data_IF_908477643743
#
_entry.id   IF_908477643743
#
_cell.length_a   1.000
_cell.length_b   1.000
_cell.length_c   1.000
_cell.angle_alpha   90.00
_cell.angle_beta   90.00
_cell.angle_gamma   90.00
#
_symmetry.space_group_name_H-M   'P 1'
#
loop_
_entity.id
_entity.type
_entity.pdbx_description
1 polymer ?
#
# COMPACT_ATOMS: atom_id res chain seq x y z
N UNK A 1 56.71 -49.38 -36.40
CA UNK A 1 56.52 -48.45 -35.00
C UNK A 1 56.65 -46.93 -35.09
N UNK A 2 55.64 -46.25 -34.87
CA UNK A 2 55.53 -45.23 -34.46
C UNK A 2 53.91 -44.60 -33.23
N UNK A 3 54.34 -44.41 -32.39
CA UNK A 3 53.50 -44.29 -31.67
C UNK A 3 51.91 -43.61 -31.55
N UNK A 4 50.61 -44.21 -31.80
CA UNK A 4 49.18 -43.60 -31.29
C UNK A 4 49.12 -42.72 -30.12
N UNK A 5 48.91 -40.98 -30.19
CA UNK A 5 49.25 -40.61 -29.23
C UNK A 5 47.66 -40.52 -29.04
N UNK A 6 47.28 -40.84 -27.48
CA UNK A 6 45.38 -40.80 -27.11
C UNK A 6 45.25 -39.67 -26.80
N UNK A 7 44.16 -39.33 -27.80
CA UNK A 7 43.62 -37.87 -27.23
C UNK A 7 42.71 -37.86 -26.63
N UNK A 8 42.72 -37.51 -24.96
CA UNK A 8 41.54 -37.01 -24.08
C UNK A 8 40.76 -36.11 -24.85
N UNK A 9 39.70 -36.37 -24.58
CA UNK A 9 38.73 -35.52 -24.87
C UNK A 9 38.66 -33.95 -23.55
N UNK A 10 39.03 -32.75 -23.87
CA UNK A 10 38.87 -31.80 -23.27
C UNK A 10 37.25 -32.07 -23.65
N UNK A 11 36.31 -31.95 -22.89
CA UNK A 11 34.92 -31.40 -22.70
C UNK A 11 34.29 -31.35 -21.16
N UNK A 12 34.11 -30.49 -20.71
CA UNK A 12 33.23 -30.15 -19.53
C UNK A 12 34.27 -29.95 -18.32
N UNK A 13 34.57 -28.64 -17.88
CA UNK A 13 34.36 -28.49 -16.46
C UNK A 13 33.65 -26.96 -16.65
N UNK A 14 32.97 -26.25 -17.78
CA UNK A 14 32.69 -25.00 -17.87
C UNK A 14 30.96 -24.90 -17.23
N UNK A 15 30.48 -26.09 -17.50
CA UNK A 15 28.68 -25.79 -16.95
C UNK A 15 28.56 -26.14 -15.38
N UNK A 16 30.12 -26.27 -14.71
CA UNK A 16 29.43 -26.49 -13.17
C UNK A 16 29.74 -24.95 -12.79
N UNK A 17 30.86 -24.30 -13.22
CA UNK A 17 31.49 -22.83 -12.60
C UNK A 17 30.14 -21.96 -13.17
N UNK A 18 29.22 -22.04 -13.94
CA UNK A 18 27.57 -21.10 -14.43
C UNK A 18 26.58 -21.61 -13.42
N UNK A 19 26.71 -22.63 -12.46
CA UNK A 19 25.28 -23.06 -11.33
C UNK A 19 26.09 -22.81 -10.34
N UNK A 20 26.89 -22.02 -10.08
CA UNK A 20 27.77 -21.80 -8.62
C UNK A 20 27.69 -20.22 -8.39
N UNK A 21 27.49 -19.62 -9.18
CA UNK A 21 26.97 -18.27 -9.48
C UNK A 21 25.96 -17.81 -9.28
N UNK A 22 24.60 -18.56 -8.99
CA UNK A 22 22.84 -18.35 -9.06
C UNK A 22 23.09 -18.07 -7.68
N UNK A 23 23.68 -18.72 -6.22
CA UNK A 23 23.34 -18.38 -5.13
C UNK A 23 24.88 -17.01 -4.70
N UNK A 24 24.96 -16.24 -4.95
CA UNK A 24 25.66 -15.30 -4.58
C UNK A 24 25.12 -13.98 -4.35
N UNK A 25 23.99 -13.51 -5.15
CA UNK A 25 23.23 -12.42 -4.83
C UNK A 25 21.96 -13.18 -3.83
N UNK A 26 22.84 -13.06 -2.72
CA UNK A 26 21.86 -12.27 -1.51
C UNK A 26 21.10 -11.30 -1.94
N UNK A 27 20.22 -11.63 -2.13
CA UNK A 27 18.52 -10.47 -2.27
C UNK A 27 18.73 -9.87 -0.81
N UNK A 28 19.60 -8.64 -1.05
CA UNK A 28 19.34 -7.74 -0.21
C UNK A 28 18.04 -6.92 -0.10
N UNK A 29 17.59 -7.58 0.73
CA UNK A 29 15.78 -7.09 0.60
C UNK A 29 16.51 -5.52 0.88
N UNK A 30 16.18 -4.35 -0.03
CA UNK A 30 16.36 -3.19 0.45
C UNK A 30 15.88 -2.49 1.61
N UNK A 31 16.67 -2.35 2.94
CA UNK A 31 16.53 -2.01 3.87
C UNK A 31 16.29 -0.29 3.36
N UNK A 32 15.52 -0.14 4.30
CA UNK A 32 14.77 1.52 4.15
C UNK A 32 14.80 2.39 2.51
N UNK A 33 13.45 2.55 2.48
CA UNK A 33 13.86 4.23 1.23
C UNK A 33 14.08 5.66 2.24
N UNK A 34 15.22 6.20 1.88
CA UNK A 34 15.40 7.13 2.47
C UNK A 34 14.19 8.25 2.67
N UNK A 35 14.31 9.38 3.37
CA UNK A 35 12.96 9.84 3.93
C UNK A 35 12.48 10.63 2.47
N UNK A 36 11.09 10.40 2.22
CA UNK A 36 10.07 10.65 1.13
C UNK A 36 9.12 10.40 1.52
N UNK A 37 7.65 11.53 1.29
CA UNK A 37 6.84 10.92 1.25
C UNK A 37 6.19 9.21 1.04
N UNK A 38 5.95 8.11 1.55
CA UNK A 38 5.59 6.77 0.59
C UNK A 38 4.17 6.63 0.87
N UNK A 39 3.90 5.62 0.33
CA UNK A 39 2.48 4.68 0.27
C UNK A 39 2.69 3.80 1.84
N UNK A 40 1.73 3.95 2.60
CA UNK A 40 1.93 3.25 4.10
C UNK A 40 0.35 2.91 4.15
N UNK A 41 -0.52 2.93 2.74
CA UNK A 41 -1.86 2.05 2.63
C UNK A 41 -1.82 0.40 3.38
N UNK A 42 -0.46 -0.26 3.27
CA UNK A 42 -0.61 -1.85 3.83
C UNK A 42 0.25 -1.99 5.34
N UNK A 43 0.85 -0.60 5.96
CA UNK A 43 0.47 -0.88 7.22
C UNK A 43 -0.37 -0.12 8.43
N UNK A 44 -1.74 0.31 7.11
CA UNK A 44 -2.37 0.74 8.26
C UNK A 44 -3.01 -0.43 8.53
N UNK A 45 -3.66 -0.25 10.32
CA UNK A 45 -4.19 -1.92 11.25
C UNK A 45 -6.11 -1.45 11.26
N UNK A 46 -6.45 -2.79 11.45
CA UNK A 46 -8.19 -2.70 12.35
C UNK A 46 -8.73 -1.80 10.94
N UNK A 47 -8.62 -1.90 9.68
CA UNK A 47 -9.28 -1.43 8.55
C UNK A 47 -10.64 -2.07 8.31
N UNK A 48 -11.61 -1.03 8.50
CA UNK A 48 -13.18 -1.51 8.03
C UNK A 48 -13.58 -0.27 7.53
N UNK A 49 -14.55 -1.12 6.96
CA UNK A 49 -15.29 0.25 5.65
C UNK A 49 -17.03 -0.21 5.91
N UNK A 50 -17.78 0.00 5.87
CA UNK A 50 -18.65 0.16 5.93
C UNK A 50 -19.44 1.07 4.93
N UNK A 51 -21.31 0.64 4.49
CA UNK A 51 -21.55 1.30 3.36
C UNK A 51 -22.78 1.65 3.75
N UNK A 52 -23.58 2.70 3.82
CA UNK A 52 -25.02 2.97 4.19
C UNK A 52 -25.34 3.77 3.13
N UNK A 53 -27.09 3.70 2.81
CA UNK A 53 -27.64 4.65 1.90
C UNK A 53 -29.49 4.78 3.10
N UNK A 54 -29.34 5.91 2.87
CA UNK A 54 -31.17 6.28 3.51
C UNK A 54 -30.94 6.14 5.09
N UNK A 55 -30.07 5.95 5.98
CA UNK A 55 -30.08 5.68 6.72
C UNK A 55 -29.62 3.70 7.00
N UNK A 56 -29.72 3.07 6.11
CA UNK A 56 -29.39 1.69 6.38
C UNK A 56 -27.88 1.61 5.93
N UNK A 57 -27.26 -0.09 7.12
CA UNK A 57 -26.46 -0.33 6.03
C UNK A 57 -26.39 -1.13 5.28
N UNK A 58 -25.76 -1.37 4.17
CA UNK A 58 -25.58 -2.17 2.85
C UNK A 58 -24.10 -3.56 3.02
N UNK A 59 -24.86 -4.50 3.02
CA UNK A 59 -23.90 -5.54 2.97
C UNK A 59 -23.29 -6.13 1.71
N UNK A 60 -22.34 -6.43 1.74
CA UNK A 60 -21.74 -7.24 0.55
C UNK A 60 -22.64 -7.56 -0.71
N UNK A 61 -23.12 -7.52 -1.80
CA UNK A 61 -23.90 -8.15 -2.76
C UNK A 61 -25.21 -7.38 -2.14
N UNK A 62 -25.30 -6.12 -1.61
CA UNK A 62 -26.33 -5.53 -0.98
C UNK A 62 -26.70 -4.67 -2.79
N UNK A 63 -28.06 -3.88 -2.67
CA UNK A 63 -28.51 -3.12 -3.60
C UNK A 63 -28.18 -1.79 -3.38
N UNK A 64 -28.21 -0.66 -3.90
CA UNK A 64 -27.81 0.77 -4.17
C UNK A 64 -28.42 1.69 -5.11
N UNK A 65 -29.46 2.98 -4.13
CA UNK A 65 -30.22 3.04 -5.71
C UNK A 65 -29.02 4.46 -5.77
N UNK A 66 -29.22 4.51 -7.27
CA UNK A 66 -28.61 5.35 -7.86
C UNK A 66 -28.57 6.86 -8.11
N UNK A 67 -29.67 6.75 -7.46
CA UNK A 67 -29.92 8.80 -7.48
C UNK A 67 -29.71 9.22 -5.88
N UNK A 68 -29.68 8.55 -4.67
CA UNK A 68 -29.57 8.53 -3.21
C UNK A 68 -28.16 8.60 -3.23
N UNK A 69 -27.47 9.96 -2.31
CA UNK A 69 -26.09 9.63 -1.94
C UNK A 69 -26.01 8.67 -1.03
N UNK A 70 -24.32 8.21 -1.19
CA UNK A 70 -23.95 7.03 -0.51
C UNK A 70 -22.89 7.34 0.64
N UNK A 71 -23.08 7.06 1.93
CA UNK A 71 -22.21 7.29 3.12
C UNK A 71 -21.73 6.36 3.16
N UNK A 72 -20.02 6.21 2.71
CA UNK A 72 -19.23 5.10 2.31
C UNK A 72 -18.32 5.66 3.82
N UNK A 73 -18.25 5.01 4.67
CA UNK A 73 -17.38 5.02 6.25
C UNK A 73 -15.87 4.34 6.51
N UNK A 74 -15.45 4.60 6.30
CA UNK A 74 -13.55 4.18 6.70
C UNK A 74 -13.02 4.29 7.98
N UNK A 75 -12.77 3.50 8.56
CA UNK A 75 -12.14 3.65 9.73
C UNK A 75 -10.67 2.87 10.00
N UNK A 76 -9.33 3.22 10.21
CA UNK A 76 -8.43 2.41 10.25
C UNK A 76 -7.53 2.82 11.59
N UNK A 77 -6.51 2.29 12.18
CA UNK A 77 -5.48 2.44 12.84
C UNK A 77 -4.15 3.21 12.16
N UNK A 78 -3.47 4.11 13.09
CA UNK A 78 -2.40 4.37 12.33
C UNK A 78 -1.01 3.90 13.28
N UNK A 79 -0.33 2.82 12.97
CA UNK A 79 0.60 2.65 14.03
C UNK A 79 1.80 3.99 13.45
N UNK A 80 2.01 4.42 14.90
CA UNK A 80 3.00 5.32 14.93
C UNK A 80 4.32 5.17 16.20
N UNK A 81 5.23 5.66 15.69
CA UNK A 81 6.21 5.80 16.71
C UNK A 81 6.11 5.86 18.13
N UNK A 82 6.16 5.11 19.02
CA UNK A 82 5.39 5.02 20.33
C UNK A 82 4.56 4.17 20.76
N UNK A 83 3.71 3.65 19.97
CA UNK A 83 3.17 2.79 20.22
C UNK A 83 3.56 1.30 20.69
N UNK A 84 2.56 0.70 21.53
CA UNK A 84 2.45 -0.52 22.35
C UNK A 84 2.18 -1.64 21.76
N UNK A 85 2.49 -3.00 20.95
CA UNK A 85 3.41 -3.37 20.90
C UNK A 85 4.49 -1.93 19.11
N UNK A 86 5.38 -1.75 19.76
CA UNK A 86 6.44 -1.47 19.11
C UNK A 86 5.74 -1.68 17.19
N UNK A 87 5.50 -0.96 16.57
CA UNK A 87 5.08 -1.27 15.51
C UNK A 87 6.74 -1.20 14.54
N UNK A 88 6.88 -2.19 13.68
CA UNK A 88 7.91 -3.04 12.72
C UNK A 88 7.74 -1.69 11.42
N UNK A 89 7.04 -1.26 11.19
CA UNK A 89 6.77 -0.02 10.26
C UNK A 89 5.79 1.33 10.21
N UNK A 90 6.43 1.99 11.10
CA UNK A 90 5.31 3.29 11.71
C UNK A 90 4.87 4.37 10.96
N UNK A 91 4.22 4.55 10.93
CA UNK A 91 3.24 5.67 9.91
C UNK A 91 4.46 7.17 10.33
N UNK A 92 4.68 7.94 9.32
CA UNK A 92 5.94 9.61 9.51
C UNK A 92 5.02 10.39 8.66
N UNK A 93 4.91 11.28 9.02
CA UNK A 93 4.25 12.73 9.00
C UNK A 93 4.76 12.78 7.37
N UNK A 94 4.08 13.46 6.33
CA UNK A 94 4.21 13.39 4.61
C UNK A 94 4.24 11.88 3.88
N UNK A 95 3.92 10.72 4.86
CA UNK A 95 3.41 9.52 4.53
C UNK A 95 2.04 9.78 3.66
N UNK A 96 1.34 8.96 2.93
CA UNK A 96 -0.46 8.77 2.02
C UNK A 96 -0.11 7.65 2.31
N UNK A 97 -1.93 7.45 2.12
CA UNK A 97 -2.25 6.24 2.27
C UNK A 97 -3.46 6.43 1.27
N UNK A 98 -3.97 5.10 0.56
CA UNK A 98 -5.04 5.48 -1.01
C UNK A 98 -5.78 4.47 -0.88
N UNK A 99 -7.06 4.67 -0.86
CA UNK A 99 -8.49 3.42 -0.67
C UNK A 99 -8.98 3.70 -1.63
N UNK A 100 -9.33 2.72 -3.08
CA UNK A 100 -10.16 2.64 -4.29
C UNK A 100 -11.50 2.54 -3.41
N UNK A 101 -12.36 3.38 -3.89
CA UNK A 101 -13.70 3.00 -3.55
C UNK A 101 -15.08 2.44 -4.43
N UNK A 102 -14.96 2.78 -5.47
CA UNK A 102 -15.51 2.41 -6.66
C UNK A 102 -15.26 3.31 -8.14
N UNK A 103 -14.83 2.76 -9.16
CA UNK A 103 -15.40 2.73 -10.59
C UNK A 103 -16.81 3.28 -10.94
N UNK A 104 -17.69 2.69 -10.16
CA UNK A 104 -19.23 3.11 -10.41
C UNK A 104 -19.86 4.33 -9.59
N UNK A 105 -18.74 5.08 -8.93
CA UNK A 105 -19.69 6.65 -8.12
C UNK A 105 -18.62 7.73 -8.69
N UNK A 106 -19.37 8.70 -8.63
CA UNK A 106 -19.56 9.88 -9.18
C UNK A 106 -19.43 10.80 -8.22
N UNK A 107 -18.18 11.49 -8.14
CA UNK A 107 -17.54 12.35 -7.18
C UNK A 107 -18.35 13.64 -7.62
N UNK A 108 -19.26 14.08 -6.68
CA UNK A 108 -20.26 15.09 -7.36
C UNK A 108 -19.53 16.83 -6.74
N UNK A 109 -18.59 16.25 -5.83
CA UNK A 109 -17.61 17.58 -5.00
C UNK A 109 -16.57 17.05 -4.86
N UNK A 110 -15.78 17.37 -4.30
CA UNK A 110 -14.27 16.87 -3.81
C UNK A 110 -14.16 18.30 -2.73
N UNK A 111 -14.24 17.77 -1.18
CA UNK A 111 -13.57 18.15 -0.20
C UNK A 111 -12.82 17.91 0.01
N UNK A 112 -11.73 18.51 1.04
CA UNK A 112 -10.46 18.13 1.95
C UNK A 112 -11.11 18.11 3.37
N UNK A 113 -11.13 16.91 3.70
CA UNK A 113 -11.45 16.60 4.94
C UNK A 113 -10.47 16.69 6.16
N UNK A 114 -10.46 17.27 6.87
CA UNK A 114 -9.59 16.92 8.07
C UNK A 114 -9.71 15.43 8.95
N UNK A 115 -8.64 14.68 9.22
CA UNK A 115 -8.62 13.52 9.88
C UNK A 115 -7.52 14.19 11.09
N UNK A 116 -8.82 13.97 12.49
CA UNK A 116 -8.27 14.63 13.78
C UNK A 116 -8.42 13.10 14.73
N UNK A 117 -7.79 13.49 15.82
CA UNK A 117 -7.51 12.36 16.86
C UNK A 117 -8.95 12.97 17.73
N UNK A 118 -9.29 11.83 18.68
CA UNK A 118 -10.62 12.69 19.59
C UNK A 118 -9.90 13.56 21.08
N UNK A 119 -8.87 13.80 20.79
CA UNK A 119 -8.14 15.11 21.81
C UNK A 119 -8.19 16.16 21.04
N UNK A 120 -8.49 15.82 19.48
CA UNK A 120 -8.69 17.46 18.28
C UNK A 120 -7.10 17.45 17.93
N UNK A 121 -6.25 16.69 17.98
CA UNK A 121 -4.78 17.19 17.41
C UNK A 121 -5.26 16.52 15.36
N UNK A 122 -4.42 17.41 14.66
CA UNK A 122 -4.66 16.98 13.33
C UNK A 122 -4.07 15.66 12.66
N UNK A 123 -4.23 14.59 12.33
CA UNK A 123 -3.42 13.45 11.96
C UNK A 123 -3.11 13.03 10.80
N UNK A 124 -3.83 14.03 9.67
CA UNK A 124 -3.87 14.20 7.98
C UNK A 124 -5.11 14.58 7.70
N UNK A 125 -5.02 14.76 6.39
CA UNK A 125 -6.05 14.90 5.42
C UNK A 125 -6.72 14.27 4.82
N UNK A 126 -7.64 14.13 3.84
CA UNK A 126 -8.59 13.27 2.95
C UNK A 126 -8.71 13.87 2.14
N UNK A 127 -8.35 13.43 0.43
CA UNK A 127 -8.98 14.14 -0.63
C UNK A 127 -9.32 12.73 -1.15
N UNK A 128 -10.78 13.60 -2.22
CA UNK A 128 -10.69 12.39 -2.98
C UNK A 128 -10.83 12.75 -4.53
N UNK A 129 -10.47 12.03 -5.34
CA UNK A 129 -10.25 12.13 -6.88
C UNK A 129 -10.60 11.14 -7.59
N UNK A 130 -10.73 11.64 -9.17
CA UNK A 130 -11.65 10.20 -9.83
C UNK A 130 -10.57 10.02 -10.45
N UNK A 131 -9.59 8.54 -10.73
CA UNK A 131 -8.48 8.31 -11.27
C UNK A 131 -9.23 7.82 -12.78
N UNK A 132 -7.89 7.85 -14.05
CA UNK A 132 -8.23 7.07 -15.29
C UNK A 132 -8.86 5.72 -15.21
N UNK A 133 -10.06 6.01 -15.31
CA UNK A 133 -10.70 4.21 -15.74
C UNK A 133 -12.41 4.90 -14.85
N UNK A 134 -12.16 5.99 -14.56
CA UNK A 134 -13.60 6.49 -13.27
C UNK A 134 -13.46 5.89 -12.07
N UNK A 135 -12.29 5.36 -11.49
CA UNK A 135 -12.39 5.10 -10.15
C UNK A 135 -11.77 5.96 -9.37
N UNK A 136 -13.01 5.66 -8.33
CA UNK A 136 -13.15 6.85 -7.10
C UNK A 136 -12.01 6.65 -5.81
N UNK A 137 -11.24 7.18 -5.60
CA UNK A 137 -9.99 7.01 -4.68
C UNK A 137 -10.34 8.29 -3.54
N UNK A 138 -9.91 7.79 -2.58
CA UNK A 138 -10.02 8.32 -0.84
C UNK A 138 -8.27 8.48 -0.83
N UNK A 139 -7.37 9.53 -0.84
CA UNK A 139 -6.15 9.22 -0.42
C UNK A 139 -6.38 9.92 0.88
N UNK A 140 -5.32 9.54 1.85
CA UNK A 140 -5.10 10.10 3.06
C UNK A 140 -3.63 10.92 3.09
N UNK A 141 -3.49 11.75 2.96
CA UNK A 141 -2.39 11.94 3.46
C UNK A 141 -1.84 12.44 4.72
N UNK A 142 -0.98 11.86 5.44
CA UNK A 142 -0.45 12.00 7.00
C UNK A 142 0.46 13.81 7.42
N UNK A 143 -0.01 14.52 6.77
CA UNK A 143 0.17 15.87 6.79
C UNK A 143 -0.13 16.80 8.36
N UNK A 144 -0.81 15.89 9.35
CA UNK A 144 -0.76 16.14 10.66
C UNK A 144 0.22 17.44 11.45
N UNK A 145 -0.51 18.09 12.45
CA UNK A 145 0.37 18.99 13.51
C UNK A 145 1.28 18.06 13.66
N UNK A 146 2.81 19.26 14.15
CA UNK A 146 3.64 18.50 14.98
C UNK A 146 2.73 18.83 16.35
N UNK A 147 3.25 17.72 17.03
CA UNK A 147 2.91 17.18 18.49
C UNK A 147 4.23 18.36 19.59
#
# INVERSE_FOLDING_TARGET
MVRRKRRLPVGWPIVLVLLLTIFMFGVARADDPPPGAQDVTSVLTNVTLTVSQNGGSISPGGTISSTDPILVNVSFGVPVEGDEPTPANPVKKGDWAEFQLSNAFALTSGTTIPLNTAGGIRVGTVTFSTGSGGMVTARVDFDGDDE
#
